data_IF_233640372728
#
_entry.id   IF_233640372728
#
_cell.length_a   1.000
_cell.length_b   1.000
_cell.length_c   1.000
_cell.angle_alpha   90.00
_cell.angle_beta   90.00
_cell.angle_gamma   90.00
#
_symmetry.space_group_name_H-M   'P 1'
#
loop_
_entity.id
_entity.type
_entity.pdbx_description
1 polymer ?
#
# COMPACT_ATOMS: atom_id res chain seq x y z
N UNK A 1 -9.14 8.95 -19.23
CA UNK A 1 -7.81 10.14 -18.80
C UNK A 1 -6.95 10.50 -19.58
N UNK A 2 -6.79 11.35 -19.29
CA UNK A 2 -5.72 12.22 -20.09
C UNK A 2 -4.64 11.73 -19.52
N UNK A 3 -3.56 11.33 -21.00
CA UNK A 3 -2.12 10.49 -20.62
C UNK A 3 -1.60 11.35 -19.45
N UNK A 4 -1.86 12.98 -19.38
CA UNK A 4 -1.23 13.44 -18.37
C UNK A 4 -1.22 13.25 -16.67
N UNK A 5 -2.48 12.32 -16.51
CA UNK A 5 -2.99 12.45 -15.03
C UNK A 5 -2.10 11.30 -14.53
N UNK A 6 -0.93 10.25 -15.67
CA UNK A 6 -0.12 9.37 -14.70
C UNK A 6 0.54 9.33 -13.85
N UNK A 7 0.65 10.75 -13.79
CA UNK A 7 1.79 11.02 -12.57
C UNK A 7 1.60 10.96 -11.34
N UNK A 8 -0.14 11.09 -11.45
CA UNK A 8 -0.97 11.29 -10.08
C UNK A 8 -1.33 10.03 -9.78
N UNK A 9 -1.31 9.45 -10.78
CA UNK A 9 -1.86 7.60 -10.36
C UNK A 9 -0.47 6.63 -9.95
N UNK A 10 0.66 7.32 -10.01
CA UNK A 10 1.78 6.55 -9.32
C UNK A 10 2.14 7.47 -8.19
N UNK A 11 1.84 8.19 -8.02
CA UNK A 11 1.83 8.94 -6.40
C UNK A 11 0.97 8.50 -5.98
N UNK A 12 -0.32 8.29 -5.80
CA UNK A 12 -1.45 7.30 -5.07
C UNK A 12 -0.80 5.66 -5.16
N UNK A 13 -0.05 5.10 -5.70
CA UNK A 13 -0.39 3.92 -5.50
C UNK A 13 1.18 3.73 -4.89
N UNK A 14 2.12 4.84 -5.02
CA UNK A 14 3.05 4.87 -3.86
C UNK A 14 3.03 5.21 -2.65
N UNK A 15 1.86 5.81 -1.97
CA UNK A 15 0.78 6.38 -0.90
C UNK A 15 0.47 5.35 0.00
N UNK A 16 -0.34 4.56 -0.76
CA UNK A 16 -1.23 3.88 -0.30
C UNK A 16 0.18 2.44 0.22
N UNK A 17 1.01 1.94 -0.96
CA UNK A 17 1.99 0.78 -0.43
C UNK A 17 2.79 1.50 0.84
N UNK A 18 2.80 2.39 0.58
CA UNK A 18 3.98 2.73 1.83
C UNK A 18 3.09 3.25 3.49
N UNK A 19 1.92 3.93 2.96
CA UNK A 19 0.97 3.77 4.53
C UNK A 19 0.56 2.77 4.88
N UNK A 20 -0.03 1.28 3.80
CA UNK A 20 -0.32 0.71 4.26
C UNK A 20 0.64 -0.87 4.64
N UNK A 21 1.74 -0.75 4.20
CA UNK A 21 2.93 -1.02 5.09
C UNK A 21 2.81 -0.80 6.02
N UNK A 22 3.52 0.29 6.51
CA UNK A 22 3.39 0.65 7.84
C UNK A 22 2.47 0.81 8.71
N UNK A 23 1.39 0.32 8.52
CA UNK A 23 0.44 -0.17 8.95
C UNK A 23 0.56 -1.21 9.83
N UNK A 24 0.75 -2.56 8.76
CA UNK A 24 1.31 -3.71 9.32
C UNK A 24 2.20 -3.65 10.18
N UNK A 25 3.67 -3.30 9.89
CA UNK A 25 4.70 -2.56 10.64
C UNK A 25 4.54 -2.16 12.05
N UNK A 26 3.89 -1.18 12.20
CA UNK A 26 3.29 -0.45 13.34
C UNK A 26 2.26 -1.38 14.55
N UNK A 27 1.33 -2.50 13.45
CA UNK A 27 0.59 -3.13 14.49
C UNK A 27 1.64 -4.94 15.03
N UNK A 28 2.27 -4.64 14.23
CA UNK A 28 3.58 -5.96 14.57
C UNK A 28 4.71 -5.61 15.57
N UNK A 29 5.20 -4.10 15.60
CA UNK A 29 5.87 -3.28 16.41
C UNK A 29 5.26 -2.88 17.83
N UNK A 30 3.70 -2.76 17.87
CA UNK A 30 3.15 -2.87 18.58
C UNK A 30 2.54 -3.96 19.70
N UNK A 31 2.76 -4.92 18.73
CA UNK A 31 2.60 -6.50 19.50
C UNK A 31 3.59 -7.16 20.30
N UNK A 32 4.84 -6.10 20.15
CA UNK A 32 5.92 -6.12 21.33
C UNK A 32 6.15 -8.12 21.36
N UNK A 33 6.48 -8.78 20.11
CA UNK A 33 6.55 -10.35 19.98
C UNK A 33 8.13 -10.07 19.47
N UNK A 34 8.41 -8.93 18.80
CA UNK A 34 9.79 -8.84 17.95
C UNK A 34 10.72 -8.11 19.44
N UNK A 35 11.53 -9.35 19.20
CA UNK A 35 12.79 -8.93 20.48
C UNK A 35 13.37 -7.20 19.83
N UNK A 36 14.50 -7.18 20.83
CA UNK A 36 14.81 -5.48 20.49
C UNK A 36 16.03 -5.57 19.28
N UNK A 37 16.52 -6.27 19.49
CA UNK A 37 17.53 -6.69 17.87
C UNK A 37 16.69 -6.52 16.63
N UNK A 38 15.36 -7.39 16.78
CA UNK A 38 14.42 -7.15 15.52
C UNK A 38 13.97 -5.88 14.95
N UNK A 39 13.16 -5.34 16.25
CA UNK A 39 12.80 -4.07 16.17
C UNK A 39 14.10 -2.92 15.73
N UNK A 40 15.24 -2.71 16.00
CA UNK A 40 16.21 -2.10 15.69
C UNK A 40 16.51 -2.46 13.42
N UNK A 41 16.71 -3.84 14.12
CA UNK A 41 16.63 -4.16 12.14
C UNK A 41 15.15 -3.41 11.36
N UNK A 42 14.05 -3.89 11.91
CA UNK A 42 12.69 -3.18 11.37
C UNK A 42 13.02 -1.97 11.28
N UNK A 43 13.63 -0.77 12.36
CA UNK A 43 13.31 0.38 12.06
C UNK A 43 14.62 1.17 11.28
N UNK A 44 15.49 0.09 10.76
CA UNK A 44 16.81 0.74 9.51
C UNK A 44 16.14 0.31 8.13
N UNK A 45 14.98 -0.21 8.36
CA UNK A 45 14.24 -0.77 7.05
C UNK A 45 13.16 0.52 6.73
N UNK A 46 12.62 1.29 7.62
CA UNK A 46 11.39 2.33 7.47
C UNK A 46 12.21 3.23 6.44
N UNK A 47 13.83 3.99 6.46
CA UNK A 47 13.84 4.63 5.39
C UNK A 47 13.23 4.33 3.87
N UNK A 48 13.49 3.03 3.62
CA UNK A 48 12.66 2.73 2.40
C UNK A 48 10.88 3.38 2.08
N UNK A 49 10.31 3.34 3.15
CA UNK A 49 8.75 3.45 2.65
C UNK A 49 8.74 5.20 3.44
N UNK A 50 9.41 5.89 4.06
CA UNK A 50 9.80 7.35 4.11
C UNK A 50 10.59 7.99 3.01
N UNK A 51 11.28 7.12 1.35
CA UNK A 51 11.26 8.04 0.50
C UNK A 51 10.29 7.54 -0.34
N UNK A 52 9.74 6.16 -0.25
CA UNK A 52 8.07 6.16 -1.21
C UNK A 52 6.99 7.40 -0.67
N UNK A 53 7.15 7.49 0.79
CA UNK A 53 6.24 8.54 0.61
C UNK A 53 6.62 9.78 0.13
N UNK A 54 7.55 10.12 0.06
CA UNK A 54 8.31 11.53 -0.17
C UNK A 54 7.89 11.62 -1.25
N UNK A 55 8.69 10.16 -2.13
CA UNK A 55 8.59 10.55 -4.13
C UNK A 55 7.14 10.55 -4.14
N UNK A 56 6.09 10.11 -3.48
CA UNK A 56 4.78 10.09 -3.86
C UNK A 56 4.23 11.66 -3.95
N UNK A 57 4.27 12.05 -2.51
CA UNK A 57 4.12 13.52 -2.60
C UNK A 57 4.90 14.81 -3.47
N UNK A 58 6.07 14.33 -3.44
CA UNK A 58 6.80 15.34 -4.46
C UNK A 58 6.20 15.39 -5.92
N UNK A 59 6.22 13.67 -6.14
CA UNK A 59 5.79 13.72 -7.46
C UNK A 59 3.94 14.43 -8.24
N UNK A 60 3.49 14.42 -6.77
CA UNK A 60 2.08 14.73 -6.68
C UNK A 60 2.23 16.59 -6.98
N UNK A 61 2.67 17.43 -6.33
CA UNK A 61 2.92 18.74 -6.26
C UNK A 61 3.37 19.05 -7.59
N UNK A 62 4.57 18.11 -8.03
CA UNK A 62 5.44 18.92 -9.05
C UNK A 62 4.27 18.70 -10.49
N UNK A 63 3.69 17.87 -10.51
CA UNK A 63 2.63 17.52 -11.57
C UNK A 63 1.30 18.63 -11.70
N UNK A 64 1.13 18.92 -10.33
CA UNK A 64 0.13 20.39 -10.11
C UNK A 64 0.62 21.24 -10.61
N UNK A 65 2.17 21.64 -9.88
CA UNK A 65 2.45 23.14 -10.23
C UNK A 65 2.89 23.46 -12.09
N UNK A 66 3.30 21.96 -12.50
CA UNK A 66 3.80 22.12 -14.25
C UNK A 66 2.28 22.31 -14.70
N UNK A 67 0.80 21.46 -14.41
CA UNK A 67 0.01 21.16 -15.27
C UNK A 67 -0.64 22.96 -14.96
N UNK A 68 -0.31 24.30 -14.00
CA UNK A 68 -1.12 25.14 -13.52
C UNK A 68 -2.64 25.11 -13.14
N UNK A 69 -2.59 24.05 -12.69
CA UNK A 69 -4.36 23.49 -11.78
C UNK A 69 -3.72 23.93 -10.04
N UNK A 70 -2.48 24.50 -9.88
CA UNK A 70 -2.50 24.29 -8.45
C UNK A 70 -3.61 25.30 -7.59
N UNK A 71 -4.08 26.55 -8.40
CA UNK A 71 -5.34 27.47 -8.09
C UNK A 71 -6.90 26.57 -7.68
N UNK A 72 -6.79 25.22 -9.06
CA UNK A 72 -8.04 24.91 -9.48
C UNK A 72 -8.21 23.63 -8.29
N UNK A 73 -7.22 23.18 -8.11
CA UNK A 73 -7.50 21.94 -6.99
C UNK A 73 -6.39 22.16 -5.74
N UNK A 74 -6.83 22.21 -4.81
CA UNK A 74 -6.70 22.65 -3.58
C UNK A 74 -5.87 21.49 -2.99
N UNK A 75 -5.46 21.11 -1.89
CA UNK A 75 -4.76 20.12 -1.08
C UNK A 75 -6.09 19.34 -0.57
N UNK A 76 -6.52 17.88 -0.96
CA UNK A 76 -7.40 17.51 -0.61
C UNK A 76 -7.45 16.49 0.52
N UNK A 77 -8.67 16.24 0.90
CA UNK A 77 -8.35 15.72 2.39
C UNK A 77 -7.73 14.71 2.60
N UNK A 78 -7.51 13.30 1.47
CA UNK A 78 -7.13 12.62 1.69
C UNK A 78 -5.27 12.52 1.65
N UNK A 79 -4.65 13.66 1.09
CA UNK A 79 -3.42 14.07 0.98
C UNK A 79 -3.22 14.95 2.23
N UNK A 80 -3.99 16.01 3.23
CA UNK A 80 -3.39 16.14 4.00
C UNK A 80 -3.51 15.13 5.66
N UNK A 81 -4.25 13.74 5.15
CA UNK A 81 -4.13 12.61 5.86
C UNK A 81 -2.62 12.17 5.92
N UNK A 82 -2.50 11.93 4.52
CA UNK A 82 -0.95 11.65 3.75
C UNK A 82 0.26 12.23 4.66
N UNK A 83 0.43 13.85 4.68
CA UNK A 83 0.96 14.15 4.72
C UNK A 83 1.27 14.45 6.47
N UNK A 84 -0.18 14.41 7.13
CA UNK A 84 0.00 14.42 8.52
C UNK A 84 0.49 12.95 8.96
N UNK A 85 0.29 12.02 8.45
CA UNK A 85 0.95 10.59 8.65
C UNK A 85 2.28 10.44 8.28
N UNK A 86 2.75 10.68 7.01
CA UNK A 86 4.44 11.17 6.97
C UNK A 86 4.84 11.86 8.28
N UNK A 87 4.60 13.14 8.66
CA UNK A 87 5.07 13.86 9.46
C UNK A 87 5.19 12.98 11.05
N UNK A 88 3.93 12.34 11.29
CA UNK A 88 4.10 11.54 12.52
C UNK A 88 4.77 9.96 12.61
N UNK A 89 4.69 9.70 11.25
CA UNK A 89 5.70 8.27 11.59
C UNK A 89 6.82 8.85 11.52
N UNK A 90 7.74 9.98 10.72
CA UNK A 90 9.02 10.61 10.43
C UNK A 90 9.25 10.65 12.21
N UNK A 91 8.32 11.62 12.95
CA UNK A 91 9.01 11.76 13.96
C UNK A 91 8.75 10.23 14.82
N UNK A 92 8.19 9.53 14.67
CA UNK A 92 8.30 8.53 16.08
C UNK A 92 9.46 7.51 14.63
N UNK A 93 9.42 7.56 13.72
CA UNK A 93 10.51 6.65 13.65
C UNK A 93 12.49 7.62 14.18
N UNK A 94 12.46 9.34 14.36
CA UNK A 94 13.40 9.95 14.79
C UNK A 94 13.65 9.35 16.34
N UNK A 95 12.42 9.60 16.82
CA UNK A 95 12.30 9.33 18.48
C UNK A 95 12.33 7.96 18.92
N UNK A 96 12.07 6.87 17.71
CA UNK A 96 12.75 5.68 18.48
C UNK A 96 13.79 5.51 18.03
N UNK A 97 14.35 6.04 17.14
CA UNK A 97 16.37 5.67 16.79
C UNK A 97 17.08 6.32 17.52
N UNK A 98 16.75 7.51 18.46
CA UNK A 98 17.44 8.39 19.04
C UNK A 98 17.04 8.19 20.58
N UNK A 99 15.88 6.97 21.29
CA UNK A 99 15.51 6.92 22.38
C UNK A 99 15.05 8.26 23.19
N UNK A 100 14.83 8.76 21.81
CA UNK A 100 13.72 9.72 22.95
C UNK A 100 12.87 9.71 23.48
N UNK A 101 12.40 10.27 25.16
CA UNK A 101 11.53 10.43 25.87
C UNK A 101 10.95 8.91 26.06
N UNK A 102 10.37 8.88 27.04
CA UNK A 102 9.73 7.36 27.70
C UNK A 102 8.93 6.57 26.46
N UNK A 103 9.28 4.83 26.87
CA UNK A 103 8.79 4.13 26.05
C UNK A 103 7.03 4.46 25.96
N UNK A 104 6.36 4.41 26.57
CA UNK A 104 4.79 4.89 26.31
C UNK A 104 4.74 6.28 25.56
N UNK A 105 5.52 7.27 25.60
CA UNK A 105 5.69 8.43 24.56
C UNK A 105 5.71 8.06 23.24
N UNK A 106 6.44 6.92 22.72
CA UNK A 106 7.36 6.04 21.62
C UNK A 106 6.02 5.77 21.64
N UNK A 107 5.27 4.82 22.11
CA UNK A 107 4.03 3.80 21.63
C UNK A 107 3.05 5.02 21.55
N UNK A 108 2.54 6.07 22.09
CA UNK A 108 1.94 6.93 21.70
C UNK A 108 1.71 7.28 20.46
N UNK A 109 3.19 8.06 20.10
CA UNK A 109 3.41 8.63 19.05
C UNK A 109 3.42 7.52 17.66
N UNK A 110 3.62 5.92 17.76
CA UNK A 110 3.14 5.08 16.74
C UNK A 110 2.01 4.67 16.71
N UNK A 111 1.34 4.47 17.87
CA UNK A 111 -0.65 4.88 17.77
C UNK A 111 -1.00 5.47 17.31
N UNK A 112 -0.43 6.95 17.50
CA UNK A 112 -1.33 8.57 16.70
C UNK A 112 -0.82 8.36 15.02
N UNK A 113 0.51 7.92 14.92
CA UNK A 113 0.68 7.68 13.44
C UNK A 113 -0.04 6.52 12.67
N UNK A 114 -0.30 5.36 13.02
CA UNK A 114 -1.29 4.33 12.94
C UNK A 114 -2.59 4.42 12.69
N UNK A 115 -2.67 5.72 13.75
CA UNK A 115 -4.29 6.29 13.29
C UNK A 115 -4.89 6.87 11.92
N UNK A 116 -3.48 7.99 11.75
CA UNK A 116 -3.71 8.57 10.75
C UNK A 116 -3.54 7.84 9.29
N UNK A 117 -2.80 6.74 9.61
CA UNK A 117 -2.72 6.15 8.18
C UNK A 117 -4.19 5.40 8.23
N UNK A 118 -4.91 4.80 9.51
CA UNK A 118 -6.57 4.33 9.26
C UNK A 118 -7.29 5.47 8.57
N UNK A 119 -7.21 6.58 9.42
CA UNK A 119 -8.06 8.37 8.66
C UNK A 119 -7.50 8.16 7.27
N UNK A 120 -6.31 7.98 6.52
CA UNK A 120 -6.10 7.92 5.29
C UNK A 120 -6.93 7.35 4.45
N UNK A 121 -6.75 5.67 4.96
CA UNK A 121 -7.71 4.66 4.34
C UNK A 121 -9.05 5.24 3.99
N UNK A 122 -9.69 5.21 5.64
CA UNK A 122 -11.38 5.57 5.98
C UNK A 122 -11.61 6.95 4.80
N UNK A 123 -11.04 7.63 4.77
CA UNK A 123 -11.16 8.86 3.76
C UNK A 123 -11.13 8.33 2.06
N UNK A 124 -9.71 7.24 1.59
CA UNK A 124 -9.54 7.58 0.58
C UNK A 124 -10.92 6.62 -0.15
N UNK A 125 -10.94 4.80 0.95
CA UNK A 125 -12.34 4.61 0.54
C UNK A 125 -14.09 5.49 0.17
N UNK A 126 -13.72 6.53 1.23
CA UNK A 126 -15.13 7.60 0.94
C UNK A 126 -15.06 7.99 -0.31
N UNK A 127 -13.92 8.81 -1.07
CA UNK A 127 -14.01 9.58 -2.15
C UNK A 127 -13.90 8.49 -3.09
N UNK A 128 -13.91 7.00 -3.39
CA UNK A 128 -13.67 6.40 -4.23
C UNK A 128 -15.22 5.26 -4.67
N UNK A 129 -16.24 5.44 -3.80
CA UNK A 129 -17.53 5.21 -2.95
C UNK A 129 -18.27 4.99 -4.35
N UNK A 130 -18.13 5.61 -5.66
CA UNK A 130 -19.34 5.98 -6.35
C UNK A 130 -18.66 5.16 -7.76
N UNK A 131 -17.45 4.34 -6.87
CA UNK A 131 -16.90 3.05 -8.23
C UNK A 131 -16.35 2.30 -7.35
N UNK A 132 -17.41 0.97 -6.90
CA UNK A 132 -16.55 0.01 -6.03
C UNK A 132 -15.61 -0.64 -6.63
N UNK A 133 -15.42 -1.07 -7.96
CA UNK A 133 -14.19 -1.15 -8.11
C UNK A 133 -12.72 -0.54 -8.13
N UNK A 134 -12.71 0.30 -8.37
CA UNK A 134 -11.33 1.41 -7.68
C UNK A 134 -11.55 1.76 -6.49
N UNK A 135 -12.63 1.83 -5.67
CA UNK A 135 -12.29 1.85 -3.82
C UNK A 135 -11.67 -0.36 -4.11
N UNK A 136 -12.13 -0.88 -4.18
CA UNK A 136 -11.42 -2.20 -3.99
C UNK A 136 -10.16 -2.48 -4.11
N UNK A 137 -9.85 -1.97 -5.54
CA UNK A 137 -8.31 -1.51 -6.07
C UNK A 137 -7.59 -1.11 -4.54
N UNK A 138 -8.35 0.31 -4.76
CA UNK A 138 -7.52 0.90 -3.79
C UNK A 138 -7.55 0.35 -2.50
N UNK A 139 -8.51 -1.05 -1.92
CA UNK A 139 -8.56 -1.56 -0.25
C UNK A 139 -7.06 -2.53 -1.01
N UNK A 140 -6.80 -3.32 -1.79
CA UNK A 140 -5.71 -4.39 -2.49
C UNK A 140 -4.79 -4.22 -2.26
N UNK A 141 -4.50 -2.76 -2.96
CA UNK A 141 -3.44 -1.86 -2.76
C UNK A 141 -2.75 -1.63 -1.93
N UNK A 142 -3.54 -0.71 -0.76
CA UNK A 142 -3.39 -0.14 1.06
C UNK A 142 -3.43 -1.40 1.55
N UNK A 143 -4.07 -1.90 1.36
CA UNK A 143 -3.87 -3.45 2.50
C UNK A 143 -3.34 -4.43 2.18
N UNK A 144 -3.34 -4.98 0.91
CA UNK A 144 -2.60 -6.40 0.32
C UNK A 144 -1.37 -6.07 -0.20
N UNK A 145 -1.37 -5.03 -0.82
CA UNK A 145 0.11 -4.30 -1.17
C UNK A 145 0.68 -4.14 0.06
N UNK A 146 0.40 -3.18 0.55
CA UNK A 146 0.96 -2.48 2.60
C UNK A 146 1.29 -4.00 3.23
N UNK A 147 0.78 -5.42 3.10
CA UNK A 147 0.76 -6.10 3.82
C UNK A 147 2.17 -7.23 3.61
N UNK A 148 2.21 -7.27 2.00
CA UNK A 148 3.04 -7.60 0.88
C UNK A 148 4.72 -7.01 1.37
N UNK A 149 5.07 -6.02 1.40
CA UNK A 149 5.81 -4.85 1.78
C UNK A 149 6.27 -4.94 3.01
N UNK A 150 5.19 -4.69 4.22
CA UNK A 150 5.52 -4.94 5.32
C UNK A 150 6.45 -6.28 5.98
N UNK A 151 5.56 -7.36 5.00
CA UNK A 151 6.27 -8.95 5.64
C UNK A 151 7.50 -8.95 4.55
N UNK A 152 8.08 -8.46 3.11
CA UNK A 152 9.25 -8.17 2.32
C UNK A 152 10.46 -7.71 3.60
N UNK A 153 9.90 -6.32 4.17
CA UNK A 153 10.47 -6.22 5.34
C UNK A 153 10.82 -6.25 6.65
N UNK A 154 10.27 -7.18 6.76
CA UNK A 154 10.34 -8.58 7.80
C UNK A 154 11.41 -9.31 7.80
N UNK A 155 10.99 -9.70 6.38
CA UNK A 155 12.34 -10.69 5.80
C UNK A 155 13.25 -9.90 5.71
N UNK A 156 13.39 -8.86 5.26
CA UNK A 156 14.96 -7.95 5.52
C UNK A 156 15.38 -7.74 6.64
N UNK A 157 14.40 -8.09 7.55
CA UNK A 157 15.22 -7.33 8.73
C UNK A 157 15.13 -8.95 9.77
N UNK A 158 15.30 -9.76 9.03
CA UNK A 158 15.74 -11.05 9.03
C UNK A 158 14.70 -11.26 11.01
N UNK A 159 13.26 -11.14 11.16
CA UNK A 159 12.40 -11.86 11.82
C UNK A 159 12.28 -13.62 12.26
N UNK A 160 12.12 -13.66 13.00
CA UNK A 160 12.41 -15.05 13.71
C UNK A 160 10.82 -15.32 14.04
N UNK A 161 9.60 -14.82 14.00
CA UNK A 161 8.30 -14.59 14.15
C UNK A 161 7.17 -15.18 13.32
N UNK A 162 7.55 -16.68 13.62
CA UNK A 162 7.14 -17.70 12.62
C UNK A 162 5.17 -17.39 11.96
N UNK A 163 4.56 -16.83 13.01
CA UNK A 163 3.18 -16.40 13.00
C UNK A 163 3.32 -15.44 11.94
N UNK A 164 4.00 -14.40 11.64
CA UNK A 164 4.14 -13.52 10.47
C UNK A 164 4.16 -14.00 9.10
N UNK A 165 4.99 -15.14 8.95
CA UNK A 165 5.12 -16.00 7.88
C UNK A 165 3.72 -16.35 6.74
N UNK A 166 3.06 -16.44 8.57
CA UNK A 166 1.51 -17.46 8.17
C UNK A 166 0.03 -16.25 7.44
N UNK A 167 0.20 -15.47 8.63
CA UNK A 167 -0.83 -14.71 8.57
C UNK A 167 -0.73 -14.09 7.72
N UNK A 168 0.62 -13.38 7.65
CA UNK A 168 0.76 -11.63 6.44
C UNK A 168 -0.13 -12.22 5.15
N UNK A 169 -0.02 -13.65 4.29
CA UNK A 169 -0.17 -13.82 3.47
C UNK A 169 -1.52 -14.23 3.18
N UNK A 170 -2.06 -14.97 4.24
CA UNK A 170 -3.40 -15.24 4.32
C UNK A 170 -4.27 -13.79 4.36
N UNK A 171 -3.79 -12.93 5.19
CA UNK A 171 -4.63 -11.47 5.30
C UNK A 171 -4.68 -11.06 3.82
N UNK A 172 -3.67 -11.05 2.99
CA UNK A 172 -3.28 -10.68 1.50
C UNK A 172 -4.08 -11.43 0.56
N UNK A 173 -4.16 -12.59 1.13
CA UNK A 173 -5.21 -13.78 -0.13
C UNK A 173 -6.51 -13.50 0.30
N UNK A 174 -7.18 -13.28 1.70
CA UNK A 174 -8.22 -12.81 1.78
C UNK A 174 -9.13 -11.50 1.04
N UNK A 175 -8.31 -10.34 1.46
CA UNK A 175 -7.87 -9.30 0.77
C UNK A 175 -8.23 -9.20 -0.87
N UNK A 176 -7.58 -9.92 -1.58
CA UNK A 176 -7.33 -10.34 -2.87
C UNK A 176 -8.43 -10.71 -3.66
N UNK A 177 -8.91 -11.46 -2.95
CA UNK A 177 -10.18 -12.82 -2.96
C UNK A 177 -11.85 -11.87 -2.65
N UNK A 178 -11.50 -10.92 -1.75
CA UNK A 178 -12.61 -9.97 -1.40
C UNK A 178 -12.69 -9.16 -2.65
N UNK A 179 -11.37 -8.47 -2.85
CA UNK A 179 -11.32 -7.58 -4.70
C UNK A 179 -11.68 -8.17 -5.57
N UNK A 180 -11.52 -9.91 -5.80
CA UNK A 180 -12.10 -9.87 -7.18
C UNK A 180 -13.82 -10.49 -7.17
N UNK A 181 -13.97 -10.63 -6.16
CA UNK A 181 -15.60 -11.49 -5.89
C UNK A 181 -16.26 -10.12 -5.76
N UNK A 182 -15.83 -9.04 -5.54
CA UNK A 182 -16.72 -7.42 -5.40
C UNK A 182 -16.11 -6.93 -6.61
N UNK A 183 -15.67 -7.76 -7.58
CA UNK A 183 -14.70 -6.65 -8.51
C UNK A 183 -15.85 -7.45 -10.09
N UNK A 184 -16.14 -8.51 -9.74
CA UNK A 184 -17.35 -9.26 -11.13
C UNK A 184 -18.23 -8.43 -11.28
N UNK A 185 -19.21 -7.70 -10.84
CA UNK A 185 -20.35 -7.38 -11.06
C UNK A 185 -19.94 -6.29 -12.28
N UNK A 186 -18.81 -5.11 -11.76
CA UNK A 186 -18.40 -4.28 -12.80
C UNK A 186 -17.21 -5.05 -14.17
N UNK A 187 -16.84 -5.87 -13.94
CA UNK A 187 -16.33 -6.25 -15.27
C UNK A 187 -17.44 -6.82 -16.00
N UNK A 188 -18.91 -7.00 -15.98
CA UNK A 188 -19.47 -7.27 -16.31
C UNK A 188 -20.29 -6.01 -17.54
N UNK A 189 -20.16 -4.46 -16.57
CA UNK A 189 -20.20 -3.37 -17.42
C UNK A 189 -19.05 -3.35 -17.95
N UNK A 190 -17.91 -3.09 -17.46
CA UNK A 190 -17.05 -2.89 -18.45
C UNK A 190 -16.71 -3.64 -19.97
N UNK A 191 -17.20 -5.17 -20.12
CA UNK A 191 -16.86 -6.57 -21.01
C UNK A 191 -18.24 -5.57 -22.01
N UNK A 192 -19.50 -4.90 -21.87
CA UNK A 192 -20.43 -4.10 -22.35
C UNK A 192 -20.04 -3.03 -23.23
N UNK A 193 -19.16 -2.56 -22.58
CA UNK A 193 -18.87 -1.19 -23.10
C UNK A 193 -17.40 -1.77 -23.82
N UNK A 194 -16.84 -2.75 -23.74
CA UNK A 194 -15.57 -2.68 -24.74
C UNK A 194 -16.35 -3.70 -26.35
N UNK A 195 -17.84 -4.35 -25.82
CA UNK A 195 -18.59 -4.81 -27.26
C UNK A 195 -18.91 -3.10 -27.48
N UNK A 196 -18.88 -2.46 -27.68
CA UNK A 196 -19.22 -1.01 -28.15
C UNK A 196 -17.99 0.07 -28.61
N UNK A 197 -16.62 -0.79 -28.44
CA UNK A 197 -15.65 -0.12 -29.10
C UNK A 197 -14.87 0.34 -28.03
N UNK A 198 -14.74 0.21 -26.89
CA UNK A 198 -14.40 1.16 -25.40
C UNK A 198 -13.50 0.29 -25.24
N UNK A 199 -12.31 -0.61 -25.37
CA UNK A 199 -11.50 -1.52 -25.06
C UNK A 199 -10.72 -1.27 -23.62
N UNK A 200 -9.77 -0.29 -23.78
CA UNK A 200 -9.04 0.11 -22.90
C UNK A 200 -8.75 -0.44 -21.55
N UNK A 201 -10.35 0.49 -21.01
CA UNK A 201 -10.49 0.38 -19.32
C UNK A 201 -10.70 -0.84 -19.27
N UNK A 202 -11.81 -2.28 -20.07
CA UNK A 202 -11.71 -3.68 -19.16
C UNK A 202 -10.29 -4.57 -19.87
N UNK A 203 -9.54 -3.97 -20.53
CA UNK A 203 -8.24 -4.99 -20.85
C UNK A 203 -7.36 -4.21 -19.45
N UNK A 204 -7.29 -3.17 -18.94
CA UNK A 204 -6.56 -2.82 -17.97
C UNK A 204 -7.08 -3.30 -16.63
N UNK A 205 -8.16 -3.60 -16.39
CA UNK A 205 -8.94 -4.56 -14.79
C UNK A 205 -8.79 -5.59 -15.45
N UNK A 206 -8.39 -6.56 -15.85
CA UNK A 206 -8.46 -8.22 -16.69
C UNK A 206 -7.21 -7.97 -15.81
N UNK A 207 -5.85 -7.47 -16.72
CA UNK A 207 -4.85 -7.67 -16.41
C UNK A 207 -4.07 -7.19 -15.19
N UNK A 208 -4.69 -5.90 -14.65
CA UNK A 208 -4.88 -6.08 -12.88
C UNK A 208 -4.71 -7.00 -12.24
N UNK A 209 -6.21 -7.09 -12.20
CA UNK A 209 -6.46 -9.10 -11.44
C UNK A 209 -5.70 -10.21 -11.65
N UNK A 210 -5.59 -10.21 -12.96
CA UNK A 210 -4.36 -11.41 -13.52
C UNK A 210 -2.78 -11.22 -12.37
N UNK A 211 -2.74 -9.93 -12.70
CA UNK A 211 -1.33 -9.27 -11.87
C UNK A 211 -1.55 -9.56 -10.22
N UNK A 212 -2.91 -9.42 -9.70
CA UNK A 212 -3.15 -9.22 -8.23
C UNK A 212 -3.04 -10.89 -7.61
N UNK A 213 -3.52 -11.68 -8.43
CA UNK A 213 -3.68 -12.80 -7.96
C UNK A 213 -1.96 -13.88 -8.31
N UNK A 214 -1.91 -13.22 -9.17
CA UNK A 214 -0.06 -13.40 -9.68
C UNK A 214 1.08 -13.36 -8.49
N UNK A 215 0.64 -11.68 -7.90
CA UNK A 215 1.34 -11.14 -6.86
C UNK A 215 0.87 -12.00 -5.62
N UNK A 216 -0.10 -12.34 -5.24
CA UNK A 216 -0.77 -13.39 -4.23
C UNK A 216 -0.17 -14.69 -4.33
N UNK A 217 -0.14 -15.41 -5.36
CA UNK A 217 0.29 -16.94 -5.64
C UNK A 217 2.06 -16.82 -5.35
N UNK A 218 2.63 -15.48 -6.13
CA UNK A 218 4.04 -15.96 -5.50
C UNK A 218 4.59 -15.53 -4.50
N UNK A 219 3.72 -14.28 -3.73
CA UNK A 219 3.42 -14.52 -2.17
C UNK A 219 3.25 -15.88 -1.30
N UNK A 220 2.62 -16.59 -1.73
CA UNK A 220 2.16 -18.09 -1.24
C UNK A 220 3.29 -18.79 -1.45
N UNK A 221 3.94 -18.83 -2.11
CA UNK A 221 4.71 -19.92 -2.56
C UNK A 221 5.96 -20.59 -1.94
N UNK A 222 6.13 -19.92 -0.82
CA UNK A 222 6.97 -20.11 0.40
C UNK A 222 6.29 -21.20 1.26
N UNK A 223 5.02 -20.42 1.95
CA UNK A 223 4.11 -21.40 2.18
C UNK A 223 3.84 -23.20 1.84
N UNK A 224 3.60 -22.64 0.73
CA UNK A 224 3.69 -24.20 -0.09
C UNK A 224 4.42 -25.13 -0.51
N UNK A 225 5.68 -24.59 -0.38
CA UNK A 225 7.01 -25.16 -0.21
C UNK A 225 7.66 -25.88 0.75
N UNK A 226 6.63 -24.87 1.62
CA UNK A 226 7.53 -25.35 3.29
C UNK A 226 8.99 -24.26 3.18
N UNK A 227 8.87 -23.59 2.87
CA UNK A 227 10.64 -22.91 2.68
C UNK A 227 10.17 -21.53 3.23
N UNK A 228 11.46 -20.80 3.48
CA UNK A 228 11.62 -19.67 4.13
C UNK A 228 11.02 -18.63 3.20
N UNK A 229 10.58 -17.47 3.48
CA UNK A 229 10.32 -16.39 2.69
C UNK A 229 11.80 -15.81 1.82
N UNK A 230 11.95 -15.50 1.05
CA UNK A 230 13.09 -15.12 0.49
C UNK A 230 13.06 -13.43 -0.36
N UNK A 231 13.62 -13.08 -0.16
CA UNK A 231 13.57 -11.27 -0.18
C UNK A 231 13.10 -10.97 -1.89
N UNK A 232 13.76 -12.09 -2.28
CA UNK A 232 13.77 -11.82 -4.11
C UNK A 232 12.01 -11.90 -4.59
N UNK A 233 11.89 -13.35 -3.95
CA UNK A 233 9.98 -13.46 -4.45
C UNK A 233 9.30 -12.35 -3.73
N UNK A 234 9.71 -11.76 -2.52
CA UNK A 234 8.74 -11.02 -2.05
C UNK A 234 8.94 -9.77 -3.26
N UNK A 235 10.12 -9.14 -3.85
CA UNK A 235 10.42 -8.31 -3.98
C UNK A 235 9.67 -8.15 -5.66
N UNK A 236 9.54 -9.43 -6.43
CA UNK A 236 8.92 -9.96 -7.23
C UNK A 236 7.76 -9.50 -7.38
N UNK A 237 6.89 -10.18 -6.16
CA UNK A 237 5.11 -10.00 -5.63
C UNK A 237 5.18 -8.85 -5.97
N UNK A 238 5.91 -7.59 -5.12
CA UNK A 238 6.22 -6.25 -4.58
C UNK A 238 6.12 -5.23 -6.31
N UNK A 239 6.70 -5.94 -6.93
CA UNK A 239 7.00 -5.48 -8.38
C UNK A 239 5.27 -5.93 -9.70
N UNK A 240 4.56 -6.87 -9.07
CA UNK A 240 3.47 -7.65 -9.48
C UNK A 240 2.05 -6.89 -9.35
N UNK A 241 2.52 -6.33 -7.97
CA UNK A 241 1.14 -5.84 -7.23
C UNK A 241 1.19 -4.68 -7.39
N UNK A 242 1.96 -3.43 -7.59
CA UNK A 242 2.78 -2.29 -8.25
C UNK A 242 2.57 -2.50 -9.22
N UNK A 243 2.57 -2.96 -10.11
CA UNK A 243 1.80 -3.28 -12.21
C UNK A 243 0.26 -3.28 -11.72
N UNK A 244 -0.11 -4.33 -10.80
CA UNK A 244 -1.67 -4.16 -10.74
C UNK A 244 -2.20 -3.26 -10.36
N UNK A 245 -1.28 -2.38 -9.62
CA UNK A 245 -2.28 -1.26 -8.62
C UNK A 245 -2.37 -0.22 -10.26
N UNK A 246 -1.63 -0.06 -10.53
CA UNK A 246 -1.52 0.72 -11.87
C UNK A 246 -1.78 0.77 -12.87
N UNK A 247 -1.94 -0.36 -13.01
CA UNK A 247 -3.28 -0.84 -14.50
C UNK A 247 -4.68 -0.73 -13.76
N UNK A 248 -4.98 -0.91 -12.58
CA UNK A 248 -6.36 -0.37 -12.36
C UNK A 248 -6.34 1.18 -11.99
N UNK A 249 -5.83 1.59 -11.68
CA UNK A 249 -5.80 3.04 -11.19
C UNK A 249 -5.93 3.73 -12.82
N UNK A 250 -5.15 3.32 -13.75
CA UNK A 250 -5.32 3.73 -15.50
C UNK A 250 -6.62 3.35 -15.90
N UNK A 251 -7.11 2.17 -15.81
CA UNK A 251 -8.68 1.41 -16.25
C UNK A 251 -9.74 2.51 -15.61
N UNK A 252 -9.79 3.63 -14.84
CA UNK A 252 -10.57 4.72 -14.76
C UNK A 252 -10.46 5.94 -15.74
#
# INVERSE_FOLDING_TARGET
MLWSDWPLLLSSVLAQLAIGAFLFLGGAILTGKLCFGQNDRVQRTLPGLWFLLFASLVIREVTLMFSQTYVAKPIGTETLFAISFFALALTYWFAEKQLMGNDTARKILLSCAIFMGCAYFVVGIMLRSNHLLVAMHFVATTLCGGALLAHALLVKAEHKVTEFNTWLPFIGAGIALLCLVLGIPQLGDLATQANQGELGPFVAQVISLGLLIAAVGVWFMPLLTKSKPVWNVMAFAIFLIFLSSYGAAVGY
#
